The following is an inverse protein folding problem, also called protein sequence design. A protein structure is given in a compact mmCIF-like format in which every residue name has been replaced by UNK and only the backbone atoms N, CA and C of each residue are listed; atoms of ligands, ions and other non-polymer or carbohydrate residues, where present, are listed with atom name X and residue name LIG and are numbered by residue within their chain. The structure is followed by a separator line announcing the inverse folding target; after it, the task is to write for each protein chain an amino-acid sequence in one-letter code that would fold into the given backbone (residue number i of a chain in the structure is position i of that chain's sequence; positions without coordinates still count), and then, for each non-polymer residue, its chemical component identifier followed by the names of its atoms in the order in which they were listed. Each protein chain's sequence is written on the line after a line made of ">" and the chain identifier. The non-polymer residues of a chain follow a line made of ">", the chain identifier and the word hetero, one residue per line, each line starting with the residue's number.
data_IF_143870983563
#
_entry.id   IF_143870983563
#
_cell.length_a   1.000
_cell.length_b   1.000
_cell.length_c   1.000
_cell.angle_alpha   90.00
_cell.angle_beta   90.00
_cell.angle_gamma   90.00
#
_symmetry.space_group_name_H-M   'P 1'
#
loop_
_entity.id
_entity.type
_entity.pdbx_description
1 polymer ?
#
# COMPACT_ATOMS: atom_id res chain seq x y z
N UNK A 1 -0.76 63.46 -31.03
CA UNK A 1 -0.70 63.76 -29.09
C UNK A 1 -1.92 62.63 -29.06
N UNK A 2 -1.57 61.65 -28.29
CA UNK A 2 -2.37 60.33 -27.84
C UNK A 2 -2.95 59.61 -29.78
N UNK A 3 -2.75 58.53 -29.23
CA UNK A 3 -3.53 57.36 -28.70
C UNK A 3 -2.42 56.24 -28.87
N UNK A 4 -1.78 56.42 -27.55
CA UNK A 4 -0.96 55.06 -27.58
C UNK A 4 -0.97 54.60 -25.98
N UNK A 5 -2.60 54.28 -25.24
CA UNK A 5 -3.24 54.14 -24.23
C UNK A 5 -3.96 52.87 -24.46
N UNK A 6 -3.91 51.78 -25.09
CA UNK A 6 -5.17 50.40 -25.12
C UNK A 6 -4.40 48.97 -24.88
N UNK A 7 -3.08 49.46 -25.32
CA UNK A 7 -2.66 47.90 -25.27
C UNK A 7 -2.29 47.71 -23.63
N UNK A 8 -2.43 47.93 -22.47
CA UNK A 8 -1.70 48.15 -21.48
C UNK A 8 -2.98 47.23 -20.64
N UNK A 9 -3.56 46.94 -20.65
CA UNK A 9 -4.85 46.26 -19.60
C UNK A 9 -4.83 44.78 -19.36
N UNK A 10 -4.09 44.01 -20.17
CA UNK A 10 -4.25 43.02 -20.03
C UNK A 10 -2.98 41.95 -20.15
N UNK A 11 -1.80 42.73 -20.42
CA UNK A 11 -0.40 42.51 -19.46
C UNK A 11 0.06 42.22 -18.19
N UNK A 12 -0.48 43.42 -18.09
CA UNK A 12 0.15 44.14 -16.07
C UNK A 12 -1.04 43.03 -14.86
N UNK A 13 -2.08 42.37 -15.61
CA UNK A 13 -2.75 41.46 -14.43
C UNK A 13 -1.67 40.32 -14.02
N UNK A 14 -0.79 39.52 -15.12
CA UNK A 14 0.11 38.45 -14.93
C UNK A 14 0.99 38.46 -14.08
N UNK A 15 1.37 39.47 -13.47
CA UNK A 15 3.11 39.51 -12.60
C UNK A 15 2.63 39.50 -11.43
N UNK A 16 1.68 39.90 -9.95
CA UNK A 16 1.55 39.82 -9.13
C UNK A 16 0.28 38.66 -8.75
N UNK A 17 0.47 37.26 -8.61
CA UNK A 17 0.70 36.38 -7.58
C UNK A 17 1.45 35.17 -7.82
N UNK A 18 2.72 35.69 -7.20
CA UNK A 18 3.68 34.89 -6.89
C UNK A 18 3.07 34.44 -5.30
N UNK A 19 2.34 33.32 -5.85
CA UNK A 19 1.80 32.14 -4.82
C UNK A 19 2.46 30.67 -5.09
N UNK A 20 3.61 30.51 -4.55
CA UNK A 20 4.13 29.21 -4.06
C UNK A 20 3.21 28.11 -4.13
N UNK A 21 1.97 27.94 -5.03
CA UNK A 21 0.61 26.96 -4.67
C UNK A 21 1.27 25.67 -4.78
N UNK A 22 1.74 24.55 -3.95
CA UNK A 22 2.05 23.27 -4.14
C UNK A 22 0.60 22.77 -4.86
N UNK A 23 0.91 21.95 -6.10
CA UNK A 23 -0.68 21.35 -6.58
C UNK A 23 -1.64 20.36 -5.44
N UNK A 24 -0.93 19.85 -4.54
CA UNK A 24 -1.39 18.91 -3.41
C UNK A 24 -1.67 19.32 -2.03
N UNK A 25 -2.25 20.47 -1.97
CA UNK A 25 -2.80 21.30 -0.69
C UNK A 25 -4.32 20.86 -0.60
N UNK A 26 -4.94 19.50 -0.82
CA UNK A 26 -6.06 18.93 -0.22
C UNK A 26 -6.24 20.22 0.48
N UNK A 27 -7.42 21.45 -0.03
CA UNK A 27 -8.16 22.30 0.93
C UNK A 27 -9.23 21.29 1.67
N UNK A 28 -8.69 20.97 3.09
CA UNK A 28 -9.84 20.77 4.20
C UNK A 28 -10.75 21.98 4.61
N UNK A 29 -11.89 21.57 3.79
CA UNK A 29 -12.94 22.55 3.78
C UNK A 29 -14.00 23.05 5.51
N UNK A 30 -13.53 22.45 6.48
CA UNK A 30 -14.09 22.59 7.59
C UNK A 30 -13.04 22.48 8.58
N UNK A 31 -12.45 23.55 9.08
CA UNK A 31 -11.96 23.74 10.53
C UNK A 31 -13.13 24.07 11.63
N UNK A 32 -13.70 22.90 11.85
CA UNK A 32 -14.40 22.86 13.08
C UNK A 32 -14.11 22.45 14.57
N UNK A 33 -13.96 23.55 15.57
CA UNK A 33 -13.78 24.11 16.43
C UNK A 33 -14.40 23.05 17.87
N UNK A 34 -14.88 22.22 16.92
CA UNK A 34 -15.60 21.11 18.30
C UNK A 34 -14.47 19.50 17.97
N UNK A 35 -13.74 19.17 19.64
CA UNK A 35 -13.17 18.03 19.67
C UNK A 35 -13.73 17.50 20.17
N UNK A 36 -15.27 17.20 20.18
CA UNK A 36 -16.44 16.01 20.43
C UNK A 36 -17.10 15.46 18.75
N UNK A 37 -16.57 16.03 17.80
CA UNK A 37 -17.67 15.59 16.59
C UNK A 37 -15.84 14.96 15.88
N UNK A 38 -16.75 13.35 16.67
CA UNK A 38 -15.77 12.16 15.32
C UNK A 38 -16.29 11.98 14.11
N UNK A 39 -17.55 13.06 13.23
CA UNK A 39 -18.05 12.43 12.31
C UNK A 39 -17.85 13.75 11.34
N UNK A 40 -16.86 13.59 10.13
CA UNK A 40 -16.63 14.27 9.38
C UNK A 40 -15.71 14.97 9.13
N UNK A 41 -14.54 14.93 9.81
CA UNK A 41 -13.43 14.94 9.47
C UNK A 41 -12.47 14.40 8.41
N UNK A 42 -11.95 14.86 7.79
CA UNK A 42 -11.39 14.33 6.91
C UNK A 42 -9.76 13.63 7.60
N UNK A 43 -9.35 12.61 7.38
CA UNK A 43 -8.20 11.76 8.20
C UNK A 43 -7.02 13.14 7.63
N UNK A 44 -6.74 13.18 8.90
CA UNK A 44 -5.18 14.49 8.90
C UNK A 44 -4.18 13.80 7.72
N UNK A 45 -3.87 14.08 6.91
CA UNK A 45 -2.60 14.02 6.11
C UNK A 45 -1.52 13.55 6.73
N UNK A 46 -1.31 12.09 6.61
CA UNK A 46 0.04 11.81 6.98
C UNK A 46 1.73 12.22 6.92
N UNK A 47 1.93 12.97 7.44
CA UNK A 47 2.95 13.79 6.90
C UNK A 47 4.63 13.50 7.10
N UNK A 48 4.30 12.10 7.67
CA UNK A 48 5.81 11.64 8.48
C UNK A 48 5.93 9.91 8.12
N UNK A 49 7.21 9.31 8.19
CA UNK A 49 7.19 7.72 7.83
C UNK A 49 6.87 7.21 6.48
N UNK A 50 6.67 6.57 6.38
CA UNK A 50 5.94 5.57 5.05
C UNK A 50 5.08 6.11 4.22
N UNK A 51 5.25 7.19 3.52
CA UNK A 51 3.52 7.80 2.70
C UNK A 51 2.47 6.10 2.33
N UNK A 52 1.20 6.37 2.65
CA UNK A 52 -0.07 5.62 1.81
C UNK A 52 0.29 5.78 0.46
N UNK A 53 0.52 6.61 0.03
CA UNK A 53 1.11 6.33 -1.29
C UNK A 53 1.55 5.46 -1.59
N UNK A 54 2.85 5.65 -1.27
CA UNK A 54 4.01 4.76 -1.57
C UNK A 54 3.17 3.29 -1.20
N UNK A 55 3.21 3.03 0.12
CA UNK A 55 2.56 1.62 0.73
C UNK A 55 1.84 0.60 -0.62
N UNK A 56 0.83 1.85 -0.93
CA UNK A 56 -0.13 1.61 -1.89
C UNK A 56 0.70 0.81 -3.35
N UNK A 57 1.58 1.94 -4.28
CA UNK A 57 2.24 1.58 -5.35
C UNK A 57 3.50 0.35 -5.19
N UNK A 58 3.72 -0.09 -3.89
CA UNK A 58 5.00 -0.78 -3.30
C UNK A 58 3.93 -2.02 -3.76
N UNK A 59 2.72 -2.44 -3.12
CA UNK A 59 1.74 -3.37 -2.88
C UNK A 59 1.34 -3.82 -4.56
N UNK A 60 1.25 -3.06 -5.14
CA UNK A 60 0.85 -3.32 -6.83
C UNK A 60 2.05 -3.46 -7.48
N UNK A 61 3.23 -3.13 -7.20
CA UNK A 61 4.18 -3.81 -8.17
C UNK A 61 4.81 -5.01 -7.96
N UNK A 62 4.64 -5.61 -6.20
CA UNK A 62 4.76 -6.81 -5.73
C UNK A 62 3.86 -7.49 -6.58
N UNK A 63 2.50 -7.33 -6.56
CA UNK A 63 1.16 -7.64 -7.42
C UNK A 63 1.13 -8.06 -9.06
N UNK A 64 1.87 -7.21 -9.49
CA UNK A 64 2.18 -7.13 -11.05
C UNK A 64 3.84 -8.06 -11.09
N UNK A 65 4.05 -7.89 -10.29
CA UNK A 65 5.43 -9.02 -10.88
C UNK A 65 5.20 -10.31 -10.44
N UNK A 66 4.30 -10.70 -9.85
CA UNK A 66 3.97 -11.99 -9.45
C UNK A 66 3.11 -12.86 -11.02
N UNK A 67 2.56 -12.01 -11.68
CA UNK A 67 2.15 -12.55 -12.81
C UNK A 67 3.29 -13.49 -13.77
N UNK A 68 4.44 -12.91 -13.92
CA UNK A 68 5.38 -13.11 -14.76
C UNK A 68 6.21 -14.23 -14.16
N UNK A 69 6.05 -14.09 -12.52
CA UNK A 69 7.00 -15.06 -11.42
C UNK A 69 6.43 -16.10 -11.82
N UNK A 70 5.33 -16.88 -11.79
CA UNK A 70 4.83 -17.82 -11.53
C UNK A 70 5.05 -18.59 -12.66
N UNK A 71 4.71 -18.18 -14.30
CA UNK A 71 5.39 -19.31 -15.13
C UNK A 71 6.68 -19.38 -15.23
N UNK A 72 7.70 -18.12 -14.94
CA UNK A 72 8.91 -18.59 -14.70
C UNK A 72 9.44 -19.85 -13.65
N UNK A 73 8.68 -19.27 -12.31
CA UNK A 73 9.14 -20.86 -11.37
C UNK A 73 8.73 -21.89 -11.69
N UNK A 74 7.51 -22.23 -12.85
CA UNK A 74 7.37 -23.35 -12.84
C UNK A 74 7.93 -24.00 -14.12
N UNK A 75 8.66 -23.48 -15.15
CA UNK A 75 9.06 -23.55 -16.25
C UNK A 75 10.43 -23.94 -16.17
N UNK A 76 11.31 -22.90 -15.32
CA UNK A 76 12.47 -22.70 -15.86
C UNK A 76 13.50 -23.05 -14.34
N UNK A 77 12.40 -23.14 -13.14
CA UNK A 77 13.14 -23.21 -11.76
C UNK A 77 14.43 -22.29 -11.26
N UNK A 78 14.87 -21.24 -11.80
CA UNK A 78 16.26 -20.15 -12.19
C UNK A 78 16.43 -20.01 -10.50
N UNK A 79 18.11 -20.18 -10.18
CA UNK A 79 18.42 -20.19 -8.68
C UNK A 79 17.93 -19.07 -7.87
N UNK A 80 17.59 -19.65 -6.44
CA UNK A 80 17.20 -18.88 -5.41
C UNK A 80 15.65 -18.56 -5.62
N UNK A 81 14.47 -18.84 -6.64
CA UNK A 81 12.97 -18.63 -7.49
C UNK A 81 12.43 -19.19 -6.20
N UNK A 82 12.68 -20.21 -5.50
CA UNK A 82 11.52 -20.32 -4.12
C UNK A 82 11.53 -19.55 -2.96
N UNK A 83 12.68 -18.94 -2.81
CA UNK A 83 12.77 -17.66 -1.66
C UNK A 83 11.96 -16.71 -2.33
N UNK A 84 12.00 -16.13 -3.34
CA UNK A 84 11.80 -15.23 -4.24
C UNK A 84 9.80 -15.10 -4.27
N UNK A 85 9.69 -16.66 -4.26
CA UNK A 85 8.34 -16.94 -4.94
C UNK A 85 7.78 -16.96 -3.33
N UNK A 86 8.21 -17.71 -2.31
CA UNK A 86 7.83 -17.45 -1.04
C UNK A 86 7.69 -15.70 -0.09
N UNK A 87 8.92 -14.92 -0.78
CA UNK A 87 9.09 -13.46 0.00
C UNK A 87 7.61 -12.77 -0.71
N UNK A 88 7.16 -13.41 -2.29
CA UNK A 88 6.27 -12.52 -3.02
C UNK A 88 5.22 -13.07 -2.37
N UNK A 89 4.85 -14.39 -2.65
CA UNK A 89 3.44 -14.40 -1.97
C UNK A 89 2.94 -13.84 -0.08
N UNK A 90 4.43 -14.36 0.62
CA UNK A 90 3.63 -13.91 2.25
C UNK A 90 3.55 -12.20 1.98
N UNK A 91 4.29 -11.62 1.31
CA UNK A 91 4.47 -10.43 1.31
C UNK A 91 2.86 -9.63 1.24
N UNK A 92 2.45 -10.11 -0.71
CA UNK A 92 1.28 -10.11 -0.81
C UNK A 92 -0.12 -10.55 0.27
N UNK A 93 0.17 -11.81 0.54
CA UNK A 93 -0.45 -12.16 1.43
C UNK A 93 -1.06 -11.73 2.86
N UNK A 94 0.44 -10.51 3.42
CA UNK A 94 0.32 -10.31 4.39
C UNK A 94 -0.25 -8.75 4.15
N UNK A 95 -0.13 -7.70 3.42
CA UNK A 95 -0.68 -7.01 3.38
C UNK A 95 -2.29 -6.63 2.62
N UNK A 96 -2.53 -7.46 1.55
CA UNK A 96 -4.13 -7.85 1.26
C UNK A 96 -4.87 -8.48 2.07
N UNK A 97 -4.37 -9.52 3.13
CA UNK A 97 -5.29 -9.67 4.01
C UNK A 97 -5.15 -8.69 5.58
N UNK A 98 -4.21 -8.27 5.79
CA UNK A 98 -4.38 -7.24 6.69
C UNK A 98 -5.39 -6.15 6.29
N UNK A 99 -5.43 -5.99 4.92
CA UNK A 99 -6.60 -4.90 4.41
C UNK A 99 -8.27 -5.61 4.55
N UNK A 100 -8.31 -6.89 4.40
CA UNK A 100 -9.61 -7.67 4.78
C UNK A 100 -9.79 -7.33 6.73
N UNK A 101 -8.74 -7.42 7.12
CA UNK A 101 -9.06 -7.28 8.56
C UNK A 101 -9.55 -6.06 9.22
N UNK A 102 -8.84 -4.95 8.28
CA UNK A 102 -9.34 -3.60 8.45
C UNK A 102 -10.47 -3.32 8.00
N UNK A 103 -11.10 -3.80 6.80
CA UNK A 103 -12.34 -3.51 6.67
C UNK A 103 -13.32 -4.14 7.22
N UNK A 104 -13.55 -5.49 7.88
CA UNK A 104 -14.20 -6.70 8.46
C UNK A 104 -14.01 -6.34 9.72
N UNK A 105 -12.98 -6.33 10.33
CA UNK A 105 -13.30 -6.06 11.77
C UNK A 105 -13.84 -5.06 12.34
N UNK A 106 -14.72 -3.81 12.29
CA UNK A 106 -15.13 -2.72 12.73
C UNK A 106 -15.41 -2.93 14.43
N UNK A 107 -14.32 -1.48 14.66
CA UNK A 107 -14.43 -1.84 15.96
C UNK A 107 -15.85 -1.49 16.36
N UNK A 108 -16.82 -0.25 15.52
CA UNK A 108 -18.26 -0.20 16.09
C UNK A 108 -19.27 -1.49 16.42
N UNK A 109 -18.64 -2.45 15.91
CA UNK A 109 -19.44 -3.63 15.61
C UNK A 109 -18.60 -4.83 17.10
N UNK A 110 -17.17 -4.87 17.34
CA UNK A 110 -16.50 -5.71 17.60
C UNK A 110 -15.80 -5.47 19.14
N UNK A 111 -16.21 -3.58 19.25
CA UNK A 111 -15.27 -3.88 20.09
C UNK A 111 -14.00 -2.77 19.44
N UNK A 112 -12.56 -2.43 20.86
CA UNK A 112 -11.69 -1.80 19.72
C UNK A 112 -10.70 -3.08 20.51
N UNK A 113 -11.43 -4.39 21.23
CA UNK A 113 -10.03 -5.02 21.03
C UNK A 113 -9.96 -5.92 20.14
N UNK A 114 -10.72 -6.04 19.80
CA UNK A 114 -11.35 -7.35 18.43
C UNK A 114 -10.33 -7.23 17.18
N UNK A 115 -10.50 -5.85 16.63
CA UNK A 115 -9.36 -5.36 15.47
C UNK A 115 -8.15 -5.57 15.73
N UNK A 116 -7.75 -5.14 17.02
CA UNK A 116 -6.10 -5.35 17.49
C UNK A 116 -5.47 -6.54 17.56
N UNK A 117 -6.24 -7.49 18.13
CA UNK A 117 -5.72 -8.56 18.75
C UNK A 117 -5.38 -9.94 16.83
N UNK A 118 -6.89 -9.16 15.99
CA UNK A 118 -6.72 -10.08 14.67
C UNK A 118 -5.58 -9.34 14.17
N UNK A 119 -5.22 -7.71 14.32
CA UNK A 119 -4.14 -7.77 13.37
C UNK A 119 -3.34 -8.44 14.14
N UNK A 120 -2.79 -8.48 15.21
CA UNK A 120 -1.57 -8.93 15.89
C UNK A 120 -1.29 -10.58 15.47
N UNK A 121 -2.12 -11.64 15.33
CA UNK A 121 -2.52 -13.02 15.08
C UNK A 121 -2.10 -12.82 13.67
N UNK A 122 -2.75 -12.23 12.88
CA UNK A 122 -1.97 -12.09 11.21
C UNK A 122 -0.42 -11.77 11.13
N UNK A 123 -0.18 -10.76 11.44
CA UNK A 123 1.16 -10.50 11.41
C UNK A 123 1.81 -11.77 12.48
N UNK A 124 1.77 -12.53 13.29
CA UNK A 124 2.50 -13.54 13.83
C UNK A 124 2.28 -14.91 12.86
N UNK A 125 0.87 -14.98 12.35
CA UNK A 125 0.83 -16.00 11.18
C UNK A 125 1.56 -15.93 10.24
N UNK A 126 1.71 -14.65 9.58
CA UNK A 126 2.90 -14.31 8.04
C UNK A 126 4.20 -14.28 8.50
N UNK A 127 4.61 -13.75 9.97
CA UNK A 127 6.08 -14.33 10.13
C UNK A 127 6.08 -15.60 10.72
N UNK A 128 5.46 -16.70 11.17
CA UNK A 128 5.67 -17.91 11.45
C UNK A 128 5.97 -18.73 9.85
N UNK A 129 4.74 -18.26 9.13
CA UNK A 129 4.60 -18.99 7.66
C UNK A 129 5.95 -18.46 7.00
N UNK A 130 5.99 -17.32 7.12
CA UNK A 130 7.29 -17.30 6.10
C UNK A 130 8.89 -17.98 6.64
N UNK A 131 8.77 -17.65 8.27
CA UNK A 131 9.93 -18.98 8.62
C UNK A 131 10.02 -20.35 8.34
N UNK A 132 8.59 -20.71 8.03
CA UNK A 132 8.51 -21.96 7.39
C UNK A 132 8.45 -21.67 6.11
N UNK A 133 8.32 -21.31 5.14
CA UNK A 133 8.44 -21.52 4.03
C UNK A 133 10.05 -21.08 3.34
N UNK A 134 10.58 -20.24 4.53
CA UNK A 134 12.68 -20.42 4.35
C UNK A 134 12.74 -21.67 4.84
N UNK A 135 12.44 -22.02 5.97
CA UNK A 135 13.09 -23.31 6.44
C UNK A 135 12.68 -24.45 5.33
N UNK A 136 11.55 -24.89 4.79
CA UNK A 136 11.44 -25.79 3.90
C UNK A 136 11.75 -25.25 2.41
N UNK A 137 12.17 -24.11 1.94
CA UNK A 137 13.77 -23.69 1.01
C UNK A 137 14.99 -24.25 1.26
N UNK A 138 15.54 -24.12 2.86
CA UNK A 138 16.72 -24.35 2.94
C UNK A 138 16.93 -25.47 3.44
N UNK A 139 16.02 -26.60 4.02
CA UNK A 139 16.08 -27.82 4.51
C UNK A 139 15.41 -28.78 3.94
N UNK A 140 14.29 -28.79 2.75
CA UNK A 140 13.56 -29.77 1.96
C UNK A 140 14.08 -29.05 0.65
N UNK A 141 13.21 -30.06 0.04
CA UNK A 141 13.02 -29.62 -1.40
C UNK A 141 12.51 -28.49 -2.26
N UNK A 142 12.34 -27.20 -1.18
CA UNK A 142 11.51 -26.40 -1.70
C UNK A 142 10.14 -25.93 -2.03
N UNK A 143 9.81 -25.01 -2.14
CA UNK A 143 8.32 -24.69 -2.54
C UNK A 143 7.81 -25.10 -3.99
N UNK A 144 8.41 -24.41 -4.84
CA UNK A 144 8.16 -24.63 -6.60
C UNK A 144 7.88 -26.11 -6.44
N UNK A 145 9.14 -27.07 -6.43
CA UNK A 145 9.49 -28.40 -6.72
C UNK A 145 8.03 -29.41 -5.54
N UNK A 146 7.92 -28.89 -3.88
CA UNK A 146 6.56 -29.47 -3.50
C UNK A 146 5.45 -29.63 -4.38
N UNK A 147 5.07 -28.09 -4.98
CA UNK A 147 4.40 -27.93 -5.61
C UNK A 147 4.30 -28.82 -7.04
N UNK A 148 4.89 -28.82 -7.67
CA UNK A 148 5.23 -30.12 -8.66
C UNK A 148 4.96 -31.05 -8.08
N UNK A 149 5.25 -31.54 -7.27
CA UNK A 149 5.02 -33.08 -6.29
C UNK A 149 4.18 -33.44 -6.13
N UNK A 150 2.83 -32.86 -5.30
CA UNK A 150 1.59 -32.83 -4.92
C UNK A 150 1.02 -32.62 -6.34
N UNK A 151 1.42 -32.17 -7.28
CA UNK A 151 0.58 -32.26 -8.51
C UNK A 151 0.60 -33.43 -9.61
N UNK A 152 1.39 -33.91 -9.00
CA UNK A 152 2.23 -35.48 -10.03
C UNK A 152 1.55 -36.52 -9.26
N UNK A 153 0.66 -36.35 -7.99
CA UNK A 153 0.38 -37.83 -7.27
C UNK A 153 -0.68 -38.10 -8.41
#
# INVERSE_FOLDING_TARGET
>A
MSFALLASRHLIRRALVSSFVSPNACRTLVCTSNNNAKLGTAPQPVTSGFLPSHHWTIERLIAVSMLPMYPIALIYEPYLMDYVVSAAVSLHAYWGFGGVIRDYAIERKYGPLVPKALQLFWKAVCLLGFAGFTYFNYYDIGVIKGVKKIWSL
#
